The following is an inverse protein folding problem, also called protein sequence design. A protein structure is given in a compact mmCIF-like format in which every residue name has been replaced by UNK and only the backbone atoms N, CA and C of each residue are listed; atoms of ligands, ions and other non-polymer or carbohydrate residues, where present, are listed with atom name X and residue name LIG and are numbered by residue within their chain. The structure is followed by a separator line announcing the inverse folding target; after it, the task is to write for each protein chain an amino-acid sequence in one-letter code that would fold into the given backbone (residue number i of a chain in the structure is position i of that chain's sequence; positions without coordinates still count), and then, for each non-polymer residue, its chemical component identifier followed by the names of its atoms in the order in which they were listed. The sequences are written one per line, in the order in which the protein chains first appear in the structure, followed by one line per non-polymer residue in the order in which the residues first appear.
data_IF_005075716264
#
_entry.id   IF_005075716264
#
_cell.length_a   1.000
_cell.length_b   1.000
_cell.length_c   1.000
_cell.angle_alpha   90.00
_cell.angle_beta   90.00
_cell.angle_gamma   90.00
#
_symmetry.space_group_name_H-M   'P 1'
#
loop_
_entity.id
_entity.type
_entity.pdbx_description
1 polymer ?
#
# COMPACT_ATOMS: atom_id res chain seq x y z
N UNK A 1 4.02 13.47 -22.53
CA UNK A 1 5.31 13.16 -21.42
C UNK A 1 6.46 12.02 -21.92
N UNK A 2 7.54 12.24 -22.39
CA UNK A 2 7.97 11.29 -22.58
C UNK A 2 8.77 10.28 -21.37
N UNK A 3 9.38 9.03 -21.30
CA UNK A 3 9.46 8.60 -20.57
C UNK A 3 11.13 9.16 -20.19
N UNK A 4 11.41 9.90 -20.37
CA UNK A 4 12.93 10.81 -20.56
C UNK A 4 12.71 11.56 -18.81
N UNK A 5 11.40 12.13 -18.66
CA UNK A 5 11.19 13.52 -17.64
C UNK A 5 11.20 12.89 -16.17
N UNK A 6 10.95 11.46 -16.25
CA UNK A 6 10.47 11.03 -15.27
C UNK A 6 12.19 10.10 -13.93
N UNK A 7 12.78 10.97 -14.50
CA UNK A 7 14.17 10.77 -13.22
C UNK A 7 14.01 11.59 -12.01
N UNK A 8 13.40 11.97 -12.14
CA UNK A 8 13.22 13.28 -10.77
C UNK A 8 12.63 12.84 -9.57
N UNK A 9 12.28 11.56 -9.03
CA UNK A 9 12.13 10.97 -7.73
C UNK A 9 13.47 10.88 -7.54
N UNK A 10 13.80 11.73 -6.44
CA UNK A 10 15.08 11.65 -5.27
C UNK A 10 14.85 10.32 -5.04
N UNK A 11 13.94 9.23 -4.55
CA UNK A 11 13.73 8.26 -3.88
C UNK A 11 14.22 7.30 -4.70
N UNK A 12 13.92 7.04 -5.72
CA UNK A 12 14.11 5.96 -6.52
C UNK A 12 15.95 5.67 -7.13
N UNK A 13 16.16 4.64 -6.61
CA UNK A 13 17.72 4.58 -7.12
C UNK A 13 17.41 4.10 -8.81
N UNK A 14 18.96 4.19 -8.68
CA UNK A 14 19.44 3.47 -10.37
C UNK A 14 20.04 2.18 -10.87
N UNK A 15 19.38 1.72 -9.89
CA UNK A 15 19.33 0.27 -9.64
C UNK A 15 17.99 -0.69 -10.38
N UNK A 16 18.42 -1.18 -11.69
CA UNK A 16 17.40 -1.53 -12.33
C UNK A 16 17.35 -3.07 -11.55
N UNK A 17 15.82 -3.23 -11.62
CA UNK A 17 14.78 -4.64 -10.95
C UNK A 17 14.29 -5.18 -12.11
N UNK A 18 14.19 -6.12 -12.24
CA UNK A 18 13.75 -7.25 -12.84
C UNK A 18 12.44 -8.02 -12.40
N UNK A 19 11.21 -7.97 -12.62
CA UNK A 19 10.14 -8.26 -12.52
C UNK A 19 9.21 -9.02 -13.60
N UNK A 20 8.49 -9.96 -13.27
CA UNK A 20 7.03 -10.46 -13.93
C UNK A 20 5.82 -9.76 -13.59
N UNK A 21 4.96 -9.40 -14.63
CA UNK A 21 3.49 -9.12 -14.85
C UNK A 21 2.51 -10.13 -15.89
N UNK A 22 1.36 -10.90 -15.26
CA UNK A 22 1.03 -11.79 -16.21
C UNK A 22 2.26 -12.57 -17.58
N UNK A 23 2.60 -13.00 -16.16
CA UNK A 23 4.51 -13.50 -17.26
C UNK A 23 5.22 -13.08 -18.19
N UNK A 24 5.15 -11.79 -18.25
CA UNK A 24 5.62 -10.92 -19.41
C UNK A 24 6.75 -10.09 -18.21
N UNK A 25 8.05 -9.85 -19.11
CA UNK A 25 9.32 -9.60 -18.14
C UNK A 25 9.22 -8.55 -18.42
N UNK A 26 9.53 -7.49 -17.41
CA UNK A 26 9.12 -6.14 -17.18
C UNK A 26 10.84 -5.63 -16.26
N UNK A 27 11.21 -4.76 -16.66
CA UNK A 27 12.11 -3.63 -16.16
C UNK A 27 11.64 -2.58 -15.63
N UNK A 28 11.87 -2.21 -13.82
CA UNK A 28 12.00 -1.27 -13.01
C UNK A 28 13.46 -0.79 -12.11
N UNK A 29 12.74 0.39 -11.32
CA UNK A 29 14.47 0.85 -10.21
C UNK A 29 13.59 0.09 -8.83
N UNK A 30 15.11 0.00 -8.23
CA UNK A 30 14.92 -0.31 -6.57
C UNK A 30 14.14 1.13 -5.95
N UNK A 31 12.67 0.88 -4.95
CA UNK A 31 12.15 1.75 -5.06
C UNK A 31 10.68 2.10 -5.28
N UNK A 32 10.95 1.59 -6.88
CA UNK A 32 9.54 1.43 -7.56
C UNK A 32 8.09 0.82 -6.99
N UNK A 33 7.22 1.10 -6.78
CA UNK A 33 6.11 0.26 -6.94
C UNK A 33 5.96 -0.86 -7.63
N UNK A 34 4.97 -1.60 -7.56
CA UNK A 34 4.53 -2.54 -8.87
C UNK A 34 3.91 -1.44 -9.86
N UNK A 35 2.89 -0.54 -9.28
CA UNK A 35 2.12 0.41 -10.08
C UNK A 35 3.17 1.28 -10.70
N UNK A 36 4.59 2.02 -10.06
CA UNK A 36 5.22 2.40 -10.71
C UNK A 36 6.11 2.61 -11.84
N UNK A 37 6.16 1.05 -11.64
CA UNK A 37 7.30 0.62 -12.41
C UNK A 37 6.42 -0.16 -13.61
N UNK A 38 5.39 -0.81 -13.65
CA UNK A 38 4.31 -1.02 -15.02
C UNK A 38 3.66 0.39 -15.45
N UNK A 39 3.58 1.70 -15.21
CA UNK A 39 3.31 2.16 -15.91
C UNK A 39 4.44 3.41 -16.34
N UNK A 40 5.95 3.14 -15.91
CA UNK A 40 6.87 3.41 -16.38
C UNK A 40 7.16 2.90 -17.71
N UNK A 41 6.69 1.18 -17.62
CA UNK A 41 6.76 0.30 -18.70
C UNK A 41 5.67 0.64 -19.77
N UNK A 42 4.87 1.90 -19.55
CA UNK A 42 3.39 2.04 -20.52
C UNK A 42 2.46 0.94 -20.34
N UNK A 43 2.10 0.09 -19.44
CA UNK A 43 1.50 -0.89 -18.63
C UNK A 43 0.18 0.13 -18.23
N UNK A 44 -0.92 0.27 -19.02
CA UNK A 44 -1.66 1.22 -18.42
C UNK A 44 -2.94 0.33 -17.51
N UNK A 45 -3.49 -1.02 -18.52
CA UNK A 45 -4.33 -1.82 -17.79
C UNK A 45 -3.80 -2.52 -16.77
N UNK A 46 -4.72 -3.23 -15.85
CA UNK A 46 -3.65 -3.85 -14.08
C UNK A 46 -4.68 -4.41 -13.80
N UNK A 47 -6.01 -4.59 -14.04
CA UNK A 47 -7.07 -5.52 -13.46
C UNK A 47 -8.35 -5.02 -14.41
N UNK A 48 -9.54 -5.80 -14.03
CA UNK A 48 -10.97 -5.80 -13.89
C UNK A 48 -11.58 -5.36 -13.07
N UNK A 49 -12.82 -5.08 -13.19
CA UNK A 49 -13.67 -4.64 -11.69
C UNK A 49 -14.44 -5.80 -11.75
N UNK A 50 -14.84 -5.60 -10.23
CA UNK A 50 -15.47 -6.90 -9.82
C UNK A 50 -16.46 -7.44 -10.86
N UNK A 51 -17.38 -6.50 -10.76
CA UNK A 51 -19.26 -7.26 -11.49
C UNK A 51 -19.15 -7.08 -13.02
N UNK A 52 -18.75 -6.11 -13.48
CA UNK A 52 -18.52 -6.11 -14.86
C UNK A 52 -17.44 -5.99 -15.76
N UNK A 53 -16.38 -6.13 -15.21
CA UNK A 53 -14.98 -6.62 -15.75
C UNK A 53 -14.31 -5.58 -16.82
N UNK A 54 -15.24 -4.56 -16.34
CA UNK A 54 -14.87 -2.89 -16.87
C UNK A 54 -12.98 -2.89 -16.86
N UNK A 55 -12.21 -2.57 -18.09
CA UNK A 55 -10.80 -2.25 -18.07
C UNK A 55 -10.37 -1.36 -16.31
N UNK A 56 -9.58 -1.65 -15.68
CA UNK A 56 -8.81 -1.09 -14.55
C UNK A 56 -7.82 -0.58 -14.67
N UNK A 57 -7.13 0.50 -14.54
CA UNK A 57 -5.91 1.12 -14.42
C UNK A 57 -5.37 1.47 -13.10
N UNK A 58 -4.29 2.33 -12.66
CA UNK A 58 -3.92 3.19 -11.75
C UNK A 58 -4.75 4.49 -11.74
N UNK A 59 -5.26 5.09 -10.53
CA UNK A 59 -6.06 5.86 -10.48
C UNK A 59 -5.41 6.90 -9.41
N UNK A 60 -5.36 6.48 -8.28
CA UNK A 60 -4.17 7.01 -7.76
C UNK A 60 -2.98 6.81 -7.40
N UNK A 61 -2.33 7.28 -5.99
CA UNK A 61 -0.92 6.58 -5.25
C UNK A 61 -1.26 6.19 -3.48
N UNK A 62 -0.32 5.38 -3.51
CA UNK A 62 -0.75 4.74 -2.15
C UNK A 62 -1.74 3.85 -1.61
N UNK A 63 -2.26 3.92 -0.46
CA UNK A 63 -3.14 3.08 -0.33
C UNK A 63 -4.44 3.67 -0.21
N UNK A 64 -4.79 4.63 -1.10
CA UNK A 64 -5.61 5.32 -1.44
C UNK A 64 -6.50 4.50 -3.27
N UNK A 65 -5.52 3.62 -3.53
CA UNK A 65 -5.70 2.74 -4.87
C UNK A 65 -6.63 1.91 -4.75
N UNK A 66 -7.97 2.42 -5.51
CA UNK A 66 -9.19 1.03 -5.55
C UNK A 66 -9.03 0.45 -6.66
N UNK A 67 -8.05 0.68 -7.46
CA UNK A 67 -8.18 -0.30 -8.92
C UNK A 67 -7.21 -1.32 -8.95
N UNK A 68 -6.00 -0.73 -8.56
CA UNK A 68 -4.69 -1.42 -8.69
C UNK A 68 -4.56 -2.77 -7.45
N UNK A 69 -5.13 -3.42 -7.94
CA UNK A 69 -5.44 -4.60 -7.02
C UNK A 69 -4.56 -5.83 -8.25
N UNK A 70 -3.43 -6.41 -7.29
CA UNK A 70 -3.07 -7.50 -7.93
C UNK A 70 -2.42 -8.73 -7.19
N UNK A 71 -2.65 -9.85 -7.29
CA UNK A 71 -1.90 -11.01 -7.00
C UNK A 71 -0.21 -11.49 -6.92
N UNK A 72 0.15 -11.11 -5.54
CA UNK A 72 1.93 -11.57 -5.91
C UNK A 72 2.08 -13.25 -5.90
N UNK A 73 2.97 -13.49 -6.67
CA UNK A 73 2.91 -15.16 -7.08
C UNK A 73 4.28 -15.54 -5.98
N UNK A 74 4.69 -14.78 -5.93
CA UNK A 74 5.84 -15.43 -4.53
C UNK A 74 5.74 -16.52 -3.48
N UNK A 75 6.64 -15.83 -2.65
CA UNK A 75 6.82 -17.17 -1.69
C UNK A 75 5.00 -17.07 -0.58
N UNK A 76 4.14 -16.18 -0.77
CA UNK A 76 3.47 -16.49 0.48
C UNK A 76 1.86 -16.31 -0.75
N UNK A 77 2.24 -15.79 -2.19
CA UNK A 77 1.00 -16.13 -2.94
C UNK A 77 0.16 -14.71 -2.62
N UNK A 78 0.72 -13.67 -2.07
CA UNK A 78 -0.34 -12.90 -1.40
C UNK A 78 -1.77 -12.18 -2.36
N UNK A 79 -2.97 -12.72 -2.39
CA UNK A 79 -3.87 -12.13 -2.87
C UNK A 79 -4.25 -10.83 -2.70
N UNK A 80 -4.94 -9.59 -3.49
CA UNK A 80 -5.42 -8.69 -2.93
C UNK A 80 -4.78 -7.35 -2.77
N UNK A 81 -3.58 -7.75 -2.92
CA UNK A 81 -2.33 -6.50 -2.76
C UNK A 81 -2.49 -5.62 -3.67
N UNK A 82 -2.36 -4.73 -3.39
CA UNK A 82 -2.33 -2.81 -3.44
C UNK A 82 -1.08 -3.13 -4.75
N UNK A 83 -0.94 -2.71 -5.82
CA UNK A 83 -0.20 -2.81 -6.54
C UNK A 83 0.98 -0.79 -6.59
N UNK A 84 -0.04 -0.16 -6.00
CA UNK A 84 0.66 1.47 -5.57
C UNK A 84 1.62 1.17 -4.21
N UNK A 85 0.87 -0.13 -3.54
CA UNK A 85 2.10 0.13 -2.01
C UNK A 85 3.03 -0.67 -2.14
N UNK A 86 2.85 -2.13 -2.75
CA UNK A 86 3.80 -3.16 -2.68
C UNK A 86 5.12 -2.52 -3.76
N UNK A 87 6.74 -2.64 -2.94
CA UNK A 87 7.91 -2.33 -3.87
C UNK A 87 8.16 -3.63 -4.78
N UNK A 88 8.81 -3.24 -5.72
CA UNK A 88 8.94 -4.36 -6.20
C UNK A 88 10.30 -4.48 -6.06
N UNK A 89 11.16 -5.97 -6.34
CA UNK A 89 12.32 -6.99 -5.95
C UNK A 89 12.65 -7.68 -7.19
N UNK A 90 14.07 -8.53 -6.98
CA UNK A 90 14.19 -8.82 -8.36
C UNK A 90 13.76 -10.35 -8.07
N UNK A 91 13.10 -10.80 -9.65
CA UNK A 91 12.26 -11.69 -9.51
C UNK A 91 10.96 -12.09 -9.00
N UNK A 92 10.18 -10.55 -8.57
CA UNK A 92 8.61 -10.60 -8.13
C UNK A 92 7.94 -10.79 -9.54
N UNK A 93 6.64 -12.14 -8.91
CA UNK A 93 6.07 -12.61 -10.07
C UNK A 93 4.52 -11.92 -9.70
N UNK A 94 4.40 -11.11 -10.52
CA UNK A 94 2.54 -10.51 -10.49
C UNK A 94 1.68 -10.56 -11.34
N UNK A 95 0.54 -10.93 -10.56
CA UNK A 95 -0.59 -11.61 -11.74
C UNK A 95 -1.44 -10.38 -11.50
N UNK A 96 -2.48 -10.33 -12.70
CA UNK A 96 -3.63 -9.01 -12.38
C UNK A 96 -4.53 -10.56 -11.96
N UNK A 97 -5.89 -9.82 -11.55
CA UNK A 97 -7.27 -10.47 -11.11
C UNK A 97 -7.93 -10.49 -11.67
N UNK A 98 -9.26 -10.90 -11.37
CA UNK A 98 -10.70 -10.84 -11.87
C UNK A 98 -10.54 -10.91 -13.76
N UNK A 99 -9.58 -12.20 -14.17
CA UNK A 99 -9.79 -11.74 -15.58
C UNK A 99 -9.82 -13.11 -16.16
N UNK A 100 -10.30 -13.52 -17.28
CA UNK A 100 -10.06 -14.90 -17.66
C UNK A 100 -10.35 -14.89 -19.49
N UNK A 101 -9.73 -15.50 -20.74
CA UNK A 101 -8.32 -15.86 -19.95
C UNK A 101 -7.38 -14.63 -20.02
N UNK A 102 -7.65 -13.48 -20.15
CA UNK A 102 -6.34 -12.47 -20.07
C UNK A 102 -6.63 -10.59 -19.50
N UNK A 103 -6.08 -10.05 -19.33
CA UNK A 103 -6.51 -8.79 -19.58
C UNK A 103 -7.18 -8.19 -20.73
N UNK A 104 -6.59 -8.70 -21.77
CA UNK A 104 -7.25 -7.53 -22.65
C UNK A 104 -7.96 -8.57 -23.42
N UNK A 105 -8.08 -10.00 -23.68
CA UNK A 105 -9.41 -10.51 -23.80
C UNK A 105 -9.95 -11.20 -22.34
N UNK A 106 -10.80 -10.81 -22.07
CA UNK A 106 -11.75 -11.36 -20.84
C UNK A 106 -13.13 -11.67 -21.30
N UNK A 107 -13.45 -13.50 -21.28
CA UNK A 107 -15.04 -13.45 -21.16
C UNK A 107 -15.82 -12.70 -20.18
N UNK A 108 -15.41 -12.46 -19.52
CA UNK A 108 -16.54 -11.76 -18.29
C UNK A 108 -16.37 -10.58 -17.98
N UNK A 109 -15.98 -9.85 -19.03
CA UNK A 109 -16.50 -8.65 -20.02
C UNK A 109 -17.90 -8.85 -20.66
N UNK A 110 -18.79 -10.27 -20.69
CA UNK A 110 -20.13 -10.11 -20.99
C UNK A 110 -21.06 -9.71 -20.32
N UNK A 111 -20.49 -9.51 -18.86
CA UNK A 111 -21.32 -9.11 -17.72
C UNK A 111 -21.46 -7.43 -17.72
N UNK A 112 -21.18 -7.04 -18.55
CA UNK A 112 -21.31 -5.13 -19.10
C UNK A 112 -22.45 -5.11 -20.03
N UNK A 113 -22.52 -6.17 -20.85
CA UNK A 113 -23.87 -6.55 -22.03
C UNK A 113 -25.10 -6.39 -20.84
N UNK A 114 -25.06 -7.16 -19.78
CA UNK A 114 -25.83 -7.49 -18.80
C UNK A 114 -26.30 -6.86 -17.66
N UNK A 115 -25.48 -5.41 -18.19
CA UNK A 115 -25.39 -4.71 -17.05
C UNK A 115 -27.12 -3.95 -16.05
N UNK A 116 -28.13 -3.74 -17.23
CA UNK A 116 -29.32 -3.65 -16.56
C UNK A 116 -29.68 -4.88 -16.11
N UNK A 117 -29.77 -5.71 -16.22
CA UNK A 117 -29.94 -7.18 -15.13
C UNK A 117 -29.42 -7.12 -14.09
N UNK A 118 -28.03 -6.63 -13.62
CA UNK A 118 -27.68 -6.39 -12.24
C UNK A 118 -27.87 -5.64 -12.13
N UNK A 119 -28.93 -4.58 -11.69
CA UNK A 119 -28.85 -3.76 -10.79
C UNK A 119 -28.30 -3.36 -9.46
N UNK A 120 -27.90 -2.28 -8.95
CA UNK A 120 -28.29 -2.43 -7.30
C UNK A 120 -28.72 -3.49 -6.19
N UNK A 121 -28.11 -4.62 -5.60
CA UNK A 121 -29.32 -5.40 -5.09
C UNK A 121 -29.62 -6.48 -5.55
N UNK A 122 -29.07 -6.97 -6.92
CA UNK A 122 -30.35 -7.80 -7.60
C UNK A 122 -29.84 -9.02 -6.96
N UNK A 123 -28.51 -9.51 -6.24
CA UNK A 123 -28.58 -10.80 -5.17
C UNK A 123 -29.53 -10.64 -4.50
N UNK A 124 -29.87 -9.87 -4.11
CA UNK A 124 -31.10 -9.74 -2.57
C UNK A 124 -32.75 -10.39 -3.01
N UNK A 125 -32.29 -9.87 -4.46
CA UNK A 125 -33.64 -10.34 -5.23
C UNK A 125 -33.62 -11.61 -6.27
N UNK A 126 -32.68 -12.13 -6.60
CA UNK A 126 -32.50 -13.08 -7.55
C UNK A 126 -31.95 -14.46 -6.98
N UNK A 127 -31.20 -14.58 -6.09
CA UNK A 127 -30.87 -15.51 -4.94
C UNK A 127 -31.82 -16.33 -3.90
N UNK A 128 -32.72 -15.49 -3.74
CA UNK A 128 -33.27 -15.79 -2.58
C UNK A 128 -34.21 -17.47 -2.43
N UNK A 129 -34.11 -18.43 -3.67
CA UNK A 129 -34.05 -19.84 -3.66
C UNK A 129 -33.80 -20.53 -4.25
N UNK A 130 -33.52 -21.79 -4.09
CA UNK A 130 -34.46 -22.75 -2.82
C UNK A 130 -33.75 -22.44 -1.92
N UNK A 131 -34.36 -23.10 -0.59
CA UNK A 131 -33.31 -22.91 0.85
C UNK A 131 -32.85 -23.56 0.73
N UNK A 132 -31.04 -23.06 1.26
CA UNK A 132 -29.83 -23.43 1.21
C UNK A 132 -28.82 -23.63 -0.14
N UNK A 133 -29.34 -22.97 -1.19
CA UNK A 133 -28.54 -22.80 -2.71
C UNK A 133 -27.76 -21.89 -2.28
N UNK A 134 -27.94 -20.75 -1.66
CA UNK A 134 -27.18 -19.80 -1.10
C UNK A 134 -25.62 -20.26 -1.03
N UNK A 135 -25.72 -21.05 0.24
CA UNK A 135 -24.43 -21.57 0.75
C UNK A 135 -23.94 -22.49 -0.04
N UNK A 136 -24.56 -23.33 -1.15
CA UNK A 136 -23.89 -24.20 -2.07
C UNK A 136 -23.31 -23.94 -3.03
N UNK A 137 -24.46 -22.82 -3.70
CA UNK A 137 -24.41 -22.89 -4.93
C UNK A 137 -23.86 -21.46 -5.43
N UNK A 138 -24.74 -20.44 -5.10
CA UNK A 138 -24.72 -19.03 -5.64
C UNK A 138 -23.26 -18.30 -4.64
N UNK A 139 -23.42 -19.00 -3.25
CA UNK A 139 -22.45 -17.69 -2.33
C UNK A 139 -20.67 -18.30 -3.40
N UNK A 140 -20.51 -19.97 -3.53
CA UNK A 140 -18.89 -20.19 -4.25
C UNK A 140 -19.01 -19.11 -5.82
N UNK A 141 -20.05 -19.87 -6.43
CA UNK A 141 -20.16 -19.17 -8.02
C UNK A 141 -19.69 -17.60 -7.97
N UNK A 142 -20.51 -16.56 -6.99
CA UNK A 142 -20.54 -15.36 -7.16
C UNK A 142 -18.64 -14.78 -6.59
N UNK A 143 -18.51 -15.79 -5.39
CA UNK A 143 -17.08 -15.35 -4.92
C UNK A 143 -15.75 -16.23 -6.08
N UNK A 144 -16.16 -16.74 -6.73
CA UNK A 144 -15.43 -17.49 -7.63
C UNK A 144 -15.31 -16.39 -9.27
N UNK A 145 -16.63 -15.79 -9.12
CA UNK A 145 -16.68 -14.67 -10.52
C UNK A 145 -16.31 -13.40 -9.70
N UNK A 146 -16.54 -13.38 -8.76
CA UNK A 146 -15.89 -11.61 -8.17
C UNK A 146 -14.17 -11.90 -8.68
N UNK A 147 -13.69 -12.29 -8.62
CA UNK A 147 -12.09 -12.42 -8.87
C UNK A 147 -11.26 -12.13 -7.62
N UNK A 148 -11.72 -12.80 -6.55
CA UNK A 148 -11.12 -12.23 -5.43
C UNK A 148 -9.80 -13.41 -5.85
N UNK A 149 -8.22 -12.75 -4.83
CA UNK A 149 -7.62 -13.45 -5.55
C UNK A 149 -7.49 -14.92 -4.30
N UNK A 150 -6.55 -15.83 -5.17
CA UNK A 150 -6.41 -17.02 -3.89
C UNK A 150 -5.64 -16.98 -3.01
N UNK A 151 -6.16 -17.35 -1.99
CA UNK A 151 -5.51 -17.17 -0.29
C UNK A 151 -3.93 -18.55 -0.12
N UNK A 152 -3.06 -18.24 0.09
CA UNK A 152 -1.72 -18.89 0.16
C UNK A 152 -2.69 -20.63 0.77
N UNK A 153 -2.17 -22.00 0.47
CA UNK A 153 -2.62 -22.76 0.71
C UNK A 153 -2.07 -23.25 2.26
N UNK A 154 -0.43 -23.07 2.92
CA UNK A 154 -0.04 -22.72 3.66
C UNK A 154 0.72 -21.00 3.90
N UNK A 155 0.60 -20.67 5.09
CA UNK A 155 1.01 -18.87 5.38
C UNK A 155 1.96 -19.65 6.46
N UNK A 156 3.10 -19.43 6.21
CA UNK A 156 4.05 -19.10 7.57
C UNK A 156 4.58 -18.12 7.36
N UNK A 157 4.37 -17.19 8.00
CA UNK A 157 5.28 -16.01 8.33
C UNK A 157 5.91 -15.77 9.67
N UNK A 158 7.21 -15.99 9.66
CA UNK A 158 7.66 -15.38 11.05
C UNK A 158 7.73 -14.22 11.54
N UNK A 159 7.66 -14.04 12.39
CA UNK A 159 7.09 -12.78 13.11
C UNK A 159 7.83 -12.61 14.32
N UNK A 160 8.55 -11.71 15.21
CA UNK A 160 8.91 -11.33 16.46
C UNK A 160 7.54 -10.05 17.18
N UNK A 161 7.90 -10.13 18.62
CA UNK A 161 7.43 -9.02 19.07
C UNK A 161 8.32 -7.92 19.88
N UNK A 162 8.10 -6.96 19.67
CA UNK A 162 8.68 -5.64 20.40
C UNK A 162 8.09 -5.00 21.54
N UNK A 163 8.59 -4.84 22.72
CA UNK A 163 7.62 -3.61 23.80
C UNK A 163 8.42 -2.16 23.42
N UNK A 164 7.60 -1.52 23.64
CA UNK A 164 8.27 -0.05 24.08
C UNK A 164 7.67 0.51 24.94
N UNK A 165 8.23 1.40 25.93
CA UNK A 165 7.83 2.23 26.79
C UNK A 165 8.12 3.23 26.55
N UNK A 166 7.72 4.53 25.95
CA UNK A 166 7.97 5.95 25.81
C UNK A 166 7.23 7.06 26.37
N UNK A 167 7.47 8.19 25.96
CA UNK A 167 6.98 9.36 26.80
C UNK A 167 5.69 9.90 25.77
N UNK A 168 6.31 9.67 24.43
CA UNK A 168 5.43 10.42 23.43
C UNK A 168 5.43 9.41 22.11
N UNK A 169 4.42 8.89 21.90
CA UNK A 169 4.48 8.34 20.25
C UNK A 169 3.98 9.39 19.44
N UNK A 170 4.70 9.70 18.28
CA UNK A 170 4.09 10.18 16.87
C UNK A 170 3.61 9.15 15.64
N UNK A 171 2.18 9.03 15.11
CA UNK A 171 1.51 8.52 14.30
C UNK A 171 1.72 9.06 12.77
N UNK A 172 2.19 8.89 12.25
CA UNK A 172 2.84 9.58 10.73
C UNK A 172 3.77 10.73 11.40
N UNK A 173 4.69 10.20 9.89
CA UNK A 173 6.33 11.22 9.69
C UNK A 173 6.13 12.05 8.15
N UNK A 174 4.62 12.60 8.19
CA UNK A 174 4.60 13.72 7.36
C UNK A 174 5.11 15.01 8.20
N UNK A 175 4.26 16.01 7.25
CA UNK A 175 4.58 17.71 7.33
C UNK A 175 4.40 17.56 8.85
N UNK A 176 3.47 17.04 9.63
CA UNK A 176 2.96 17.68 11.04
C UNK A 176 3.29 16.76 12.22
N UNK A 177 4.01 15.80 11.87
CA UNK A 177 4.63 14.64 12.51
C UNK A 177 6.29 15.12 12.73
N UNK A 178 6.65 15.33 11.52
CA UNK A 178 8.11 16.34 11.22
C UNK A 178 8.16 17.60 12.46
N UNK A 179 7.15 18.29 12.25
CA UNK A 179 7.66 19.56 12.94
C UNK A 179 7.38 19.28 14.18
N UNK A 180 6.39 17.89 14.62
CA UNK A 180 5.96 17.72 15.93
C UNK A 180 7.74 17.24 16.29
N UNK A 181 7.99 16.42 15.65
CA UNK A 181 9.63 15.85 16.14
C UNK A 181 10.87 16.65 16.39
N UNK A 182 9.97 17.76 15.53
CA UNK A 182 11.63 19.01 15.21
C UNK A 182 11.85 19.72 16.78
N UNK A 183 10.18 19.78 17.31
CA UNK A 183 10.12 20.55 19.23
C UNK A 183 10.14 19.65 19.96
N UNK A 184 10.78 18.47 19.77
CA UNK A 184 11.20 17.53 20.99
C UNK A 184 12.35 17.24 20.70
N UNK A 185 13.01 17.69 19.69
CA UNK A 185 14.32 17.26 19.76
C UNK A 185 15.30 17.89 20.99
N UNK A 186 16.15 17.32 21.59
CA UNK A 186 17.29 17.42 22.83
C UNK A 186 16.03 18.08 23.95
N UNK A 187 15.26 17.25 24.08
CA UNK A 187 14.16 17.53 25.07
C UNK A 187 14.51 16.15 25.79
N UNK A 188 13.88 16.18 27.37
CA UNK A 188 13.93 15.35 27.86
C UNK A 188 13.04 14.05 28.09
N UNK A 189 11.48 14.54 27.19
CA UNK A 189 11.00 12.55 26.82
C UNK A 189 11.25 11.96 25.74
N UNK A 190 11.36 10.57 25.87
CA UNK A 190 11.47 9.42 24.19
C UNK A 190 10.78 9.94 23.90
N UNK A 191 10.44 9.75 22.37
CA UNK A 191 9.93 10.12 21.59
C UNK A 191 10.16 8.67 20.58
N UNK A 192 8.99 8.13 20.15
CA UNK A 192 8.90 7.25 18.75
C UNK A 192 7.99 7.36 18.04
N UNK A 193 8.49 7.81 17.11
CA UNK A 193 7.77 8.10 15.39
C UNK A 193 7.59 6.78 14.62
N UNK A 194 6.59 6.63 14.00
CA UNK A 194 5.42 5.02 13.64
C UNK A 194 5.61 6.01 12.46
N UNK A 195 6.01 5.38 10.96
CA UNK A 195 5.96 5.72 9.96
C UNK A 195 5.60 4.54 8.86
N UNK A 196 4.39 4.56 7.65
CA UNK A 196 3.85 3.20 7.54
C UNK A 196 5.10 3.23 6.04
N UNK A 197 5.31 4.64 5.59
CA UNK A 197 5.97 4.64 4.45
C UNK A 197 7.45 4.37 4.83
N UNK A 198 8.60 3.93 3.80
CA UNK A 198 9.89 3.52 4.18
C UNK A 198 10.37 5.07 3.87
N UNK A 199 9.99 6.35 3.82
CA UNK A 199 10.61 7.42 3.62
C UNK A 199 9.45 8.36 4.40
N UNK A 200 10.39 9.11 5.21
CA UNK A 200 9.41 10.33 6.01
C UNK A 200 9.04 11.14 4.81
N UNK A 201 8.09 12.41 4.90
CA UNK A 201 7.93 13.35 4.24
C UNK A 201 6.17 13.11 4.03
N UNK A 202 5.45 12.26 3.80
CA UNK A 202 4.52 11.64 3.56
C UNK A 202 3.95 12.62 1.58
N UNK A 203 2.97 13.21 2.40
CA UNK A 203 2.48 13.98 0.87
C UNK A 203 3.41 15.18 0.26
N UNK A 204 4.41 15.47 1.57
CA UNK A 204 5.17 16.47 1.15
C UNK A 204 5.78 16.32 -0.43
N UNK A 205 6.74 14.93 -0.49
CA UNK A 205 7.00 14.45 -1.68
C UNK A 205 6.68 14.64 -2.99
N UNK A 206 5.37 14.56 -3.39
CA UNK A 206 4.10 14.55 -4.22
C UNK A 206 3.77 15.86 -4.37
N UNK A 207 3.81 16.53 -3.76
CA UNK A 207 3.09 18.08 -3.79
C UNK A 207 4.02 18.93 -4.39
N UNK A 208 3.89 19.04 -6.15
CA UNK A 208 4.42 20.09 -7.06
C UNK A 208 3.66 21.34 -6.28
N UNK A 209 2.97 21.84 -5.83
CA UNK A 209 2.10 22.89 -5.47
C UNK A 209 3.07 23.84 -4.21
N UNK A 210 3.83 22.88 -3.44
CA UNK A 210 4.87 23.86 -2.53
C UNK A 210 5.51 23.49 -3.02
N UNK A 211 6.41 25.27 -3.23
CA UNK A 211 7.57 25.31 -3.77
C UNK A 211 8.66 25.13 -2.57
N UNK A 212 8.52 25.66 -1.30
CA UNK A 212 9.43 25.92 -0.49
C UNK A 212 8.87 26.13 1.42
N UNK A 213 9.52 25.25 1.79
CA UNK A 213 9.55 25.11 3.33
C UNK A 213 10.69 25.94 4.15
N UNK A 214 10.44 26.58 4.74
CA UNK A 214 11.61 27.32 5.45
C UNK A 214 12.77 27.97 4.36
N UNK A 215 12.30 28.58 3.21
CA UNK A 215 12.99 28.54 2.08
C UNK A 215 13.76 27.52 1.75
N UNK A 216 13.85 26.25 1.60
CA UNK A 216 14.02 25.40 1.14
C UNK A 216 12.95 24.53 0.33
N UNK A 217 14.00 23.40 -0.72
CA UNK A 217 12.78 22.63 -1.55
C UNK A 217 12.28 21.51 -0.48
N UNK A 218 10.93 21.04 -0.67
CA UNK A 218 10.34 20.36 0.35
C UNK A 218 11.37 19.08 0.60
N UNK A 219 11.92 18.49 -0.61
CA UNK A 219 12.33 17.01 -0.11
C UNK A 219 14.06 17.35 0.36
N UNK A 220 14.67 18.92 0.73
CA UNK A 220 15.82 18.95 0.90
C UNK A 220 15.58 19.27 2.57
N UNK A 221 13.76 20.09 3.04
CA UNK A 221 13.88 19.83 4.87
C UNK A 221 13.57 18.59 4.76
N UNK A 222 13.11 17.98 4.24
CA UNK A 222 12.33 16.84 4.69
C UNK A 222 13.91 15.66 5.10
N UNK A 223 15.05 15.88 3.90
CA UNK A 223 16.20 15.16 4.06
C UNK A 223 16.57 15.47 6.13
N UNK A 224 17.07 16.79 5.76
CA UNK A 224 17.71 17.52 6.38
C UNK A 224 17.11 17.41 8.44
N UNK A 225 15.37 17.45 8.09
CA UNK A 225 14.69 17.12 9.62
C UNK A 225 14.95 16.11 10.13
N UNK A 226 15.18 14.52 8.95
CA UNK A 226 15.50 13.64 9.34
C UNK A 226 17.41 13.00 9.61
N UNK A 227 17.83 13.84 9.15
CA UNK A 227 19.14 13.95 9.70
C UNK A 227 19.40 14.77 11.00
N UNK A 228 18.51 15.65 11.17
CA UNK A 228 18.44 16.39 12.49
C UNK A 228 17.67 15.29 13.90
N UNK A 229 16.77 14.25 13.41
CA UNK A 229 15.89 13.64 14.35
C UNK A 229 16.80 12.31 14.45
N UNK A 230 17.34 11.85 13.69
CA UNK A 230 18.16 10.82 13.52
C UNK A 230 19.97 10.98 14.38
N UNK A 231 20.28 12.57 14.53
CA UNK A 231 21.35 12.75 15.47
C UNK A 231 21.31 13.00 16.97
N UNK A 232 19.22 13.22 17.13
CA UNK A 232 19.13 13.26 18.76
C UNK A 232 18.83 12.21 19.23
N UNK A 233 19.42 11.95 20.14
CA UNK A 233 19.18 10.82 21.53
C UNK A 233 18.17 10.32 21.95
N UNK A 234 17.46 11.21 22.28
CA UNK A 234 15.94 10.68 22.77
C UNK A 234 14.91 10.27 21.14
N UNK A 235 15.00 10.70 20.07
CA UNK A 235 14.09 10.40 19.17
C UNK A 235 14.41 8.62 18.42
N UNK A 236 13.37 8.16 18.08
CA UNK A 236 13.57 6.73 17.20
C UNK A 236 12.66 6.96 16.29
N UNK A 237 13.42 6.51 15.02
CA UNK A 237 11.88 6.52 14.29
C UNK A 237 12.33 5.30 13.77
N UNK A 238 10.58 4.18 13.42
CA UNK A 238 10.33 2.97 12.66
C UNK A 238 9.25 3.58 11.35
N UNK A 239 10.31 3.13 10.15
CA UNK A 239 9.59 2.87 8.87
C UNK A 239 8.99 1.69 8.68
N UNK A 240 8.30 1.81 7.84
CA UNK A 240 7.68 0.65 7.13
C UNK A 240 7.00 0.13 8.25
N UNK A 241 5.76 1.03 9.09
CA UNK A 241 5.28 0.34 10.52
C UNK A 241 4.23 1.07 10.71
N UNK A 242 2.93 0.36 10.32
CA UNK A 242 1.70 0.90 9.88
C UNK A 242 1.55 0.42 11.73
N UNK A 243 0.48 1.85 12.22
CA UNK A 243 -0.31 1.31 13.38
C UNK A 243 -1.38 0.86 12.90
N UNK A 244 -1.50 -0.37 13.77
CA UNK A 244 -3.08 -1.11 13.53
C UNK A 244 -3.96 -0.94 14.47
N UNK A 245 -3.83 -0.54 15.80
CA UNK A 245 -4.32 -0.37 16.71
C UNK A 245 -4.26 0.86 17.47
N UNK A 246 -5.04 1.80 18.12
CA UNK A 246 -4.61 2.53 19.16
C UNK A 246 -5.73 2.16 20.15
N UNK A 247 -5.76 2.00 21.70
CA UNK A 247 -6.28 1.47 22.69
C UNK A 247 -6.63 2.43 23.81
N UNK A 248 -7.67 2.12 24.88
CA UNK A 248 -7.60 2.34 26.20
C UNK A 248 -6.17 2.91 27.17
N UNK A 249 -5.80 3.54 27.47
CA UNK A 249 -4.40 4.07 28.22
C UNK A 249 -3.06 3.83 27.61
N UNK A 250 -3.50 4.99 26.25
CA UNK A 250 -2.29 4.75 25.11
C UNK A 250 -1.59 3.85 24.95
N UNK A 251 -2.31 2.92 24.87
CA UNK A 251 -1.55 1.54 24.18
C UNK A 251 -1.57 1.01 23.32
N UNK A 252 -0.43 1.60 22.12
CA UNK A 252 -0.68 1.67 20.55
C UNK A 252 0.31 -0.26 20.33
N UNK A 253 -0.51 -0.60 19.07
CA UNK A 253 0.27 -1.88 18.28
C UNK A 253 0.09 -1.05 17.43
N UNK A 254 1.25 -1.54 16.30
CA UNK A 254 2.15 -1.36 15.07
C UNK A 254 2.75 -2.86 15.09
N UNK A 255 2.52 -2.66 13.05
CA UNK A 255 2.89 -3.58 12.47
C UNK A 255 4.22 -3.06 11.52
N UNK A 256 6.01 -3.51 12.03
CA UNK A 256 6.39 -3.57 11.19
C UNK A 256 6.58 -3.96 9.70
N UNK A 257 6.77 -4.16 8.54
CA UNK A 257 7.23 -5.14 7.84
C UNK A 257 8.58 -5.14 7.24
N UNK A 258 9.64 -5.74 7.60
CA UNK A 258 10.99 -6.15 6.92
C UNK A 258 11.72 -6.68 5.64
N UNK A 259 10.22 -6.64 5.30
CA UNK A 259 10.68 -7.33 4.13
C UNK A 259 10.50 -6.88 2.55
N UNK A 260 9.69 -5.11 2.73
CA UNK A 260 9.48 -3.94 2.12
C UNK A 260 10.37 -4.18 0.82
N UNK A 261 10.32 -4.34 -0.48
CA UNK A 261 11.20 -4.16 -1.38
C UNK A 261 11.83 -5.24 -1.86
N UNK A 262 12.10 -6.60 -0.96
CA UNK A 262 13.22 -7.14 -0.95
C UNK A 262 12.50 -8.95 -0.94
N UNK A 263 13.06 -9.77 -1.52
CA UNK A 263 12.80 -11.04 -1.09
C UNK A 263 12.64 -11.72 0.08
N UNK A 264 11.62 -12.44 0.76
CA UNK A 264 11.10 -12.94 1.49
C UNK A 264 12.78 -13.91 2.22
N UNK A 265 13.30 -13.60 3.32
CA UNK A 265 14.16 -15.17 3.58
C UNK A 265 13.49 -16.20 4.82
N UNK A 266 13.21 -17.29 4.22
CA UNK A 266 12.32 -18.08 5.18
C UNK A 266 13.24 -18.21 6.39
N UNK A 267 14.41 -17.70 7.06
CA UNK A 267 14.84 -18.11 7.93
C UNK A 267 14.91 -16.75 9.61
N UNK A 268 14.87 -15.56 8.77
CA UNK A 268 14.45 -14.14 9.13
C UNK A 268 13.23 -13.98 9.69
N UNK A 269 12.85 -12.92 10.50
CA UNK A 269 11.16 -12.53 10.39
C UNK A 269 11.07 -11.52 9.61
N UNK A 270 10.11 -11.92 9.08
CA UNK A 270 9.16 -10.96 8.23
C UNK A 270 8.74 -9.49 8.65
N UNK A 271 7.83 -10.02 9.32
CA UNK A 271 7.04 -8.97 10.25
C UNK A 271 7.36 -8.70 11.81
N UNK A 272 7.59 -7.71 12.22
CA UNK A 272 7.53 -6.86 14.18
C UNK A 272 6.55 -6.71 14.26
N UNK A 273 6.02 -7.57 15.27
CA UNK A 273 4.47 -6.52 16.28
C UNK A 273 5.32 -5.85 17.14
N UNK A 274 4.92 -4.51 16.88
CA UNK A 274 5.21 -3.13 18.15
C UNK A 274 4.30 -3.87 18.87
N UNK A 275 4.13 -3.62 20.58
CA UNK A 275 3.43 -3.27 21.61
C UNK A 275 4.36 -2.16 22.25
N UNK A 276 3.08 -0.72 22.14
CA UNK A 276 3.71 0.38 22.54
C UNK A 276 3.25 1.17 23.57
N UNK A 277 3.48 1.05 25.06
CA UNK A 277 2.73 1.74 25.65
C UNK A 277 3.55 3.48 25.81
N UNK A 278 2.78 4.44 25.81
CA UNK A 278 3.36 5.98 26.05
C UNK A 278 2.35 6.91 27.02
N UNK A 279 2.57 7.69 27.32
CA UNK A 279 2.19 8.90 28.13
C UNK A 279 1.58 9.75 26.89
N UNK A 280 1.56 10.10 25.68
CA UNK A 280 0.89 10.82 25.05
C UNK A 280 1.20 10.73 23.42
N UNK A 281 0.22 10.49 23.18
CA UNK A 281 -0.01 10.01 21.49
C UNK A 281 -0.24 11.36 20.42
N UNK A 282 0.55 11.66 19.68
CA UNK A 282 0.12 12.42 18.48
C UNK A 282 -0.27 12.31 17.07
N UNK A 283 -1.18 12.16 16.79
CA UNK A 283 -2.38 11.17 15.28
C UNK A 283 -1.67 12.64 14.36
N UNK A 284 -0.50 12.48 13.82
CA UNK A 284 -0.18 12.98 12.18
C UNK A 284 0.20 12.55 11.10
N UNK A 285 -1.12 11.12 11.10
CA UNK A 285 -1.50 10.29 9.81
C UNK A 285 -2.27 10.91 8.83
N UNK A 286 -2.31 12.41 8.82
CA UNK A 286 -2.91 12.68 7.42
C UNK A 286 -4.34 12.55 7.41
N UNK A 287 -4.99 12.47 5.74
CA UNK A 287 -6.11 12.28 5.79
C UNK A 287 -6.21 12.10 4.24
N UNK A 288 -7.05 11.82 3.58
CA UNK A 288 -7.49 10.84 1.96
C UNK A 288 -8.52 11.78 2.00
N UNK A 289 -7.80 12.43 0.92
CA UNK A 289 -8.68 13.21 -0.37
C UNK A 289 -9.20 12.64 -1.44
N UNK A 290 -10.74 12.34 -1.06
CA UNK A 290 -11.23 11.60 -2.27
C UNK A 290 -12.13 12.50 -3.33
N UNK A 291 -12.20 12.31 -4.79
CA UNK A 291 -13.14 12.73 -5.85
C UNK A 291 -14.77 12.90 -5.13
N UNK A 292 -15.46 13.44 -5.29
CA UNK A 292 -16.57 13.18 -4.64
C UNK A 292 -17.39 13.21 -6.47
N UNK A 293 -17.72 11.98 -6.97
CA UNK A 293 -18.44 12.21 -8.10
C UNK A 293 -19.50 12.06 -7.84
N UNK A 294 -20.58 12.88 -8.99
CA UNK A 294 -21.47 12.67 -8.92
C UNK A 294 -22.73 12.59 -10.38
N UNK A 295 -23.30 12.44 -10.85
CA UNK A 295 -24.54 12.94 -12.12
C UNK A 295 -24.85 13.82 -11.88
N UNK A 296 -24.51 14.69 -13.28
CA UNK A 296 -25.35 16.11 -13.56
C UNK A 296 -26.74 15.53 -14.21
#
# INVERSE_FOLDING_TARGET
MSAADNKQSSYISDKEVSFKFDGKKYVGYEGDTIASALLRNNVKLVARSFKYHRPRGIYTCGIEEPNGIVQILNEHNEPNTRATVKKIYEGIRVSSQNRWPSLNIDIGSINNLLSPMFSAGFYYKTFMGPKGFWKRIYEPVIRRTAGLGKPPKEFRSKSIHQNHNVDIVIVGGGLSGLIAARKLIDTQYDVLILEQDSFLGGVLRNLNKVKKINNKKPIEWIKETEKLINASKNIKILKNSLVTSYNFTNHLIALEDKCVGKKIDKNKPELTLHKIRTTHTILANGHIERFISFSN
#
